data_IF_484289689732
#
_entry.id   IF_484289689732
#
_cell.length_a   1.000
_cell.length_b   1.000
_cell.length_c   1.000
_cell.angle_alpha   90.00
_cell.angle_beta   90.00
_cell.angle_gamma   90.00
#
_symmetry.space_group_name_H-M   'P 1'
#
loop_
_entity.id
_entity.type
_entity.pdbx_description
1 polymer ?
#
# COMPACT_ATOMS: atom_id res chain seq x y z
N UNK A 1 -3.69 5.09 -11.84
CA UNK A 1 -2.36 5.11 -11.76
C UNK A 1 -2.42 3.73 -10.89
N UNK A 2 -0.78 3.47 -11.48
CA UNK A 2 -0.33 2.36 -10.43
C UNK A 2 0.72 3.10 -8.91
N UNK A 3 0.44 1.92 -8.19
CA UNK A 3 1.20 2.11 -6.66
C UNK A 3 2.03 0.75 -6.49
N UNK A 4 2.79 0.57 -6.06
CA UNK A 4 3.47 -0.50 -5.54
C UNK A 4 3.21 -0.22 -4.58
N UNK A 5 3.20 -1.46 -3.24
CA UNK A 5 2.99 -1.37 -1.82
C UNK A 5 3.68 -2.56 -1.60
N UNK A 6 4.81 -2.23 0.01
CA UNK A 6 5.92 -3.03 0.13
C UNK A 6 5.25 -2.83 1.35
N UNK A 7 4.59 -4.25 1.96
CA UNK A 7 4.44 -4.37 3.70
C UNK A 7 5.08 -4.68 4.22
N UNK A 8 5.52 -3.98 5.42
CA UNK A 8 6.69 -4.39 6.42
C UNK A 8 6.20 -6.10 6.96
N UNK A 9 5.77 -7.08 6.21
CA UNK A 9 5.69 -7.91 7.34
C UNK A 9 5.58 -9.37 5.87
N UNK A 10 6.75 -9.78 6.18
CA UNK A 10 6.79 -11.03 5.51
C UNK A 10 6.65 -11.30 3.69
N UNK A 11 7.84 -10.42 3.83
CA UNK A 11 7.87 -10.44 1.68
C UNK A 11 6.88 -9.69 1.02
N UNK A 12 5.74 -8.79 1.61
CA UNK A 12 4.88 -9.32 1.04
C UNK A 12 4.14 -7.91 0.43
N UNK A 13 4.82 -8.03 -1.05
CA UNK A 13 4.66 -6.96 -2.05
C UNK A 13 3.70 -7.31 -3.13
N UNK A 14 2.47 -5.90 -3.29
CA UNK A 14 1.81 -6.14 -4.28
C UNK A 14 1.51 -4.89 -5.29
N UNK A 15 1.08 -4.89 -5.87
CA UNK A 15 0.61 -3.62 -7.09
C UNK A 15 -1.00 -3.46 -6.53
N UNK A 16 -1.07 -1.93 -6.44
CA UNK A 16 -2.49 -1.26 -6.40
C UNK A 16 -2.91 -0.41 -7.52
N UNK A 17 -3.90 -0.81 -8.10
CA UNK A 17 -4.76 -0.10 -9.24
C UNK A 17 -5.53 0.92 -8.68
N UNK A 18 -5.00 2.01 -8.64
CA UNK A 18 -5.88 3.01 -8.92
C UNK A 18 -6.04 4.45 -8.75
N UNK A 19 -7.43 5.54 -9.19
CA UNK A 19 -7.26 6.37 -9.86
C UNK A 19 -6.75 7.60 -8.86
N UNK A 20 -6.43 7.42 -7.17
CA UNK A 20 -6.10 8.87 -6.30
C UNK A 20 -5.72 8.05 -5.40
N UNK A 21 -4.47 8.80 -4.79
CA UNK A 21 -3.64 8.62 -3.64
C UNK A 21 -4.53 8.13 -1.99
N UNK A 22 -5.36 8.87 -1.95
CA UNK A 22 -6.04 8.46 -0.98
C UNK A 22 -6.73 7.04 -0.95
N UNK A 23 -6.70 6.58 -2.38
CA UNK A 23 -7.98 5.34 -2.58
C UNK A 23 -6.47 4.26 -2.26
N UNK A 24 -5.83 4.18 -2.80
CA UNK A 24 -4.02 3.29 -2.24
C UNK A 24 -3.69 3.78 -1.23
N UNK A 25 -3.86 4.29 -0.22
CA UNK A 25 -3.48 4.61 0.94
C UNK A 25 -4.49 3.79 2.05
N UNK A 26 -5.93 3.55 1.44
CA UNK A 26 -6.93 3.23 2.37
C UNK A 26 -6.95 1.30 1.79
N UNK A 27 -6.42 0.99 0.63
CA UNK A 27 -6.64 -0.46 0.44
C UNK A 27 -5.15 -1.12 0.88
N UNK A 28 -4.11 -0.51 1.05
CA UNK A 28 -2.73 -0.84 1.35
C UNK A 28 -3.09 -1.00 3.07
N UNK A 29 -4.06 0.19 3.59
CA UNK A 29 -4.46 -0.07 5.39
C UNK A 29 -5.11 -1.12 4.96
N UNK A 30 -6.13 -1.62 4.50
CA UNK A 30 -7.10 -2.77 4.29
C UNK A 30 -6.37 -3.94 4.17
N UNK A 31 -5.73 -4.60 3.39
CA UNK A 31 -5.11 -5.55 3.47
C UNK A 31 -3.78 -5.94 4.07
N UNK A 32 -2.86 -5.03 5.08
CA UNK A 32 -2.54 -5.24 6.09
C UNK A 32 -3.35 -5.91 7.48
N UNK A 33 -4.71 -4.58 7.30
CA UNK A 33 -5.30 -5.22 8.57
C UNK A 33 -5.84 -6.70 8.05
N UNK A 34 -6.15 -6.93 6.89
CA UNK A 34 -6.88 -8.34 7.01
C UNK A 34 -5.91 -9.43 6.84
N UNK A 35 -4.83 -9.24 5.91
CA UNK A 35 -4.03 -10.66 5.85
C UNK A 35 -3.08 -10.25 6.89
N UNK A 36 -2.47 -9.52 7.25
CA UNK A 36 -1.59 -9.67 8.99
C UNK A 36 -2.06 -9.39 9.95
N UNK A 37 -3.14 -9.33 10.38
CA UNK A 37 -3.84 -8.36 11.63
C UNK A 37 -3.12 -7.41 11.90
N UNK A 38 -2.63 -6.47 11.01
CA UNK A 38 -1.50 -5.59 11.55
C UNK A 38 -2.41 -4.35 11.30
N UNK A 39 -1.80 -3.25 12.15
CA UNK A 39 -1.91 -1.71 11.81
C UNK A 39 -1.04 -0.95 11.53
N UNK A 40 -1.37 0.04 10.12
CA UNK A 40 0.00 0.36 9.58
C UNK A 40 -0.21 2.29 9.91
N UNK A 41 0.71 2.78 10.45
CA UNK A 41 0.82 4.04 10.55
C UNK A 41 0.50 5.23 9.63
N UNK A 42 0.04 6.05 9.38
CA UNK A 42 0.20 6.76 8.36
C UNK A 42 0.96 7.80 7.68
N UNK A 43 2.22 7.86 8.79
CA UNK A 43 3.72 8.07 8.61
C UNK A 43 4.48 6.92 7.94
N UNK A 44 4.09 5.60 8.21
CA UNK A 44 4.72 4.37 8.05
C UNK A 44 4.33 4.34 5.89
N UNK A 45 3.12 4.56 6.33
CA UNK A 45 2.34 4.06 4.97
C UNK A 45 2.79 4.93 3.46
N UNK A 46 3.30 6.15 3.94
CA UNK A 46 4.02 7.06 2.84
C UNK A 46 5.33 6.24 1.89
N UNK A 47 6.24 6.13 3.43
CA UNK A 47 7.05 5.36 2.89
C UNK A 47 7.30 3.78 2.51
N UNK A 48 6.06 3.33 2.43
CA UNK A 48 5.97 2.10 1.62
C UNK A 48 5.35 1.97 0.60
N UNK A 49 4.00 3.05 0.29
CA UNK A 49 3.74 3.29 -0.60
C UNK A 49 4.39 4.03 -1.93
N UNK A 50 5.06 3.49 -3.10
CA UNK A 50 5.25 3.80 -3.69
C UNK A 50 4.33 4.65 -5.06
N UNK A 51 4.46 5.58 -6.14
CA UNK A 51 3.49 5.68 -6.98
C UNK A 51 4.30 5.19 -8.23
N UNK A 52 4.00 4.29 -8.86
CA UNK A 52 4.85 4.06 -9.91
C UNK A 52 3.56 4.43 -11.41
N UNK A 53 4.66 5.55 -12.05
CA UNK A 53 4.40 5.72 -13.20
C UNK A 53 4.24 4.59 -14.17
N UNK A 54 3.26 3.99 -15.05
CA UNK A 54 3.64 2.96 -16.24
C UNK A 54 3.93 3.71 -17.15
N UNK A 55 5.34 3.24 -17.75
CA UNK A 55 5.91 3.64 -18.74
C UNK A 55 5.08 3.45 -19.98
#
# INVERSE_FOLDING_TARGET
MSYQFECPREDCTFELRCDRDQEAAKLARAHARLSHRGRIPPADLERWLERVEAA
#
